data_IF_766278148267
#
_entry.id   IF_766278148267
#
_cell.length_a   1.000
_cell.length_b   1.000
_cell.length_c   1.000
_cell.angle_alpha   90.00
_cell.angle_beta   90.00
_cell.angle_gamma   90.00
#
_symmetry.space_group_name_H-M   'P 1'
#
loop_
_entity.id
_entity.type
_entity.pdbx_description
1 polymer ?
#
# COMPACT_ATOMS: atom_id res chain seq x y z
N UNK A 1 3.14 19.50 29.72
CA UNK A 1 3.63 20.74 28.68
C UNK A 1 3.57 20.46 27.39
N UNK A 2 4.21 18.92 26.95
CA UNK A 2 4.21 18.67 25.66
C UNK A 2 3.62 18.77 24.65
N UNK A 3 2.36 17.89 24.83
CA UNK A 3 1.30 18.28 25.02
C UNK A 3 0.95 19.20 24.12
N UNK A 4 0.56 20.49 25.17
CA UNK A 4 -0.08 21.70 24.99
C UNK A 4 0.76 22.29 23.95
N UNK A 5 2.13 22.58 24.05
CA UNK A 5 2.80 22.70 22.85
C UNK A 5 3.11 22.07 21.58
N UNK A 6 2.35 21.01 21.08
CA UNK A 6 2.38 19.94 19.81
C UNK A 6 0.70 20.77 19.36
N UNK A 7 -0.04 21.05 20.47
CA UNK A 7 -1.51 21.83 20.14
C UNK A 7 -1.36 22.38 19.42
N UNK A 8 -0.61 23.70 20.44
CA UNK A 8 -0.58 25.09 19.93
C UNK A 8 0.23 25.05 17.90
N UNK A 9 1.48 24.21 18.47
CA UNK A 9 2.19 24.05 17.05
C UNK A 9 0.91 23.35 15.49
N UNK A 10 0.05 22.39 15.87
CA UNK A 10 -0.99 22.00 15.08
C UNK A 10 -1.39 23.10 14.13
N UNK A 11 -2.10 23.93 15.81
CA UNK A 11 -3.19 25.48 15.60
C UNK A 11 -2.61 26.14 14.65
N UNK A 12 -1.31 26.71 14.57
CA UNK A 12 -1.04 27.70 14.04
C UNK A 12 -0.13 27.00 12.63
N UNK A 13 0.05 25.94 12.63
CA UNK A 13 0.47 25.30 11.07
C UNK A 13 -0.63 24.70 10.05
N UNK A 14 -1.27 24.19 10.78
CA UNK A 14 -2.71 23.44 9.97
C UNK A 14 -3.80 24.72 9.80
N UNK A 15 -4.34 25.40 11.06
CA UNK A 15 -5.22 25.81 11.35
C UNK A 15 -5.08 27.35 10.35
N UNK A 16 -4.05 27.84 10.50
CA UNK A 16 -3.76 29.23 10.27
C UNK A 16 -3.31 28.98 8.87
N UNK A 17 -1.68 28.93 8.75
CA UNK A 17 -0.92 28.84 7.81
C UNK A 17 -1.51 28.54 6.34
N UNK A 18 -1.91 26.97 6.37
CA UNK A 18 -2.69 26.56 4.91
C UNK A 18 -3.89 27.40 4.66
N UNK A 19 -5.19 27.55 5.47
CA UNK A 19 -6.20 28.69 4.83
C UNK A 19 -5.73 29.63 4.26
N UNK A 20 -4.68 30.50 5.31
CA UNK A 20 -4.24 31.58 4.47
C UNK A 20 -3.32 31.54 3.31
N UNK A 21 -2.27 30.77 3.20
CA UNK A 21 -1.97 30.28 1.74
C UNK A 21 -2.54 29.84 0.70
N UNK A 22 -4.12 28.84 1.35
CA UNK A 22 -5.02 28.29 0.06
C UNK A 22 -6.03 29.93 -0.32
N UNK A 23 -6.05 30.59 0.17
CA UNK A 23 -7.23 31.08 0.17
C UNK A 23 -6.34 32.96 -0.36
N UNK A 24 -5.95 33.48 0.17
CA UNK A 24 -5.03 34.85 0.04
C UNK A 24 -3.17 34.60 -0.23
N UNK A 25 -2.55 33.58 -1.05
CA UNK A 25 -1.58 33.24 -1.60
C UNK A 25 -1.60 33.74 -3.15
N UNK A 26 -0.84 33.99 -3.73
CA UNK A 26 -0.45 34.17 -5.12
C UNK A 26 -1.20 33.34 -5.36
N UNK A 27 -2.47 33.71 -6.37
CA UNK A 27 -3.32 33.27 -7.45
C UNK A 27 -2.48 32.58 -8.39
N UNK A 28 -2.63 31.40 -8.69
CA UNK A 28 -2.04 30.40 -9.55
C UNK A 28 -2.14 30.07 -10.79
N UNK A 29 -3.39 30.86 -10.87
CA UNK A 29 -4.11 30.67 -12.06
C UNK A 29 -5.11 29.39 -12.64
N UNK A 30 -4.83 29.06 -11.65
CA UNK A 30 -5.55 27.02 -12.53
C UNK A 30 -7.16 27.22 -11.84
N UNK A 31 -7.35 27.01 -12.65
CA UNK A 31 -9.37 27.02 -12.55
C UNK A 31 -9.94 25.37 -12.34
N UNK A 32 -9.64 24.90 -11.20
CA UNK A 32 -10.33 23.96 -10.91
C UNK A 32 -11.88 23.48 -10.84
N UNK A 33 -12.47 22.48 -11.25
CA UNK A 33 -13.52 22.37 -11.75
C UNK A 33 -13.81 21.76 -9.84
N UNK A 34 -15.60 22.10 -9.57
CA UNK A 34 -15.98 21.72 -8.32
C UNK A 34 -15.77 20.51 -8.22
N UNK A 35 -15.58 19.17 -7.45
CA UNK A 35 -15.60 18.03 -6.89
C UNK A 35 -16.91 17.49 -7.31
N UNK A 36 -16.62 16.34 -7.59
CA UNK A 36 -17.90 15.66 -7.99
C UNK A 36 -18.88 15.53 -7.05
N UNK A 37 -20.11 15.16 -7.16
CA UNK A 37 -21.29 15.26 -6.66
C UNK A 37 -21.11 14.39 -5.23
N UNK A 38 -20.78 13.12 -4.91
CA UNK A 38 -20.36 11.79 -4.13
C UNK A 38 -19.25 12.11 -3.66
N UNK A 39 -17.94 12.91 -3.96
CA UNK A 39 -17.47 13.40 -3.23
C UNK A 39 -17.60 14.35 -2.24
N UNK A 40 -18.49 15.82 -2.49
CA UNK A 40 -18.93 16.44 -1.49
C UNK A 40 -20.14 15.81 -0.59
N UNK A 41 -20.76 14.98 -0.80
CA UNK A 41 -21.91 14.13 0.05
C UNK A 41 -20.76 13.48 1.06
N UNK A 42 -20.00 12.81 0.46
CA UNK A 42 -18.74 12.21 1.68
C UNK A 42 -18.06 13.00 2.71
N UNK A 43 -18.15 14.33 2.18
CA UNK A 43 -17.13 15.39 2.76
C UNK A 43 -18.36 15.94 4.03
N UNK A 44 -19.26 16.28 3.36
CA UNK A 44 -20.78 16.83 4.60
C UNK A 44 -20.86 15.57 5.50
N UNK A 45 -21.14 14.16 4.91
CA UNK A 45 -21.12 13.68 6.11
C UNK A 45 -20.22 13.39 7.04
N UNK A 46 -19.07 13.41 6.57
CA UNK A 46 -17.60 13.48 7.27
C UNK A 46 -17.66 14.39 8.09
N UNK A 47 -17.72 15.98 7.90
CA UNK A 47 -18.03 17.13 8.57
C UNK A 47 -18.82 16.99 9.42
N UNK A 48 -20.20 16.99 9.34
CA UNK A 48 -21.35 16.77 10.11
C UNK A 48 -21.00 15.35 11.39
N UNK A 49 -20.47 14.43 11.01
CA UNK A 49 -19.68 13.58 12.25
C UNK A 49 -18.66 14.08 12.92
N UNK A 50 -17.89 15.26 12.68
CA UNK A 50 -16.70 15.20 12.90
C UNK A 50 -17.19 16.82 14.04
N UNK A 51 -18.81 17.57 13.89
CA UNK A 51 -19.47 18.23 14.54
C UNK A 51 -20.23 18.03 15.82
N UNK A 52 -21.08 16.47 15.50
CA UNK A 52 -21.89 16.05 15.87
C UNK A 52 -21.45 15.30 17.37
N UNK A 53 -19.78 14.51 17.25
CA UNK A 53 -19.00 13.92 18.10
C UNK A 53 -18.29 15.73 18.43
N UNK A 54 -18.02 16.58 18.40
CA UNK A 54 -17.61 17.66 19.16
C UNK A 54 -18.40 18.11 19.82
N UNK A 55 -19.81 18.49 19.54
CA UNK A 55 -20.77 19.46 20.33
C UNK A 55 -21.78 18.21 21.12
N UNK A 56 -21.58 16.86 21.38
CA UNK A 56 -21.78 15.95 22.07
C UNK A 56 -20.95 14.97 22.20
N UNK A 57 -20.22 15.20 23.07
CA UNK A 57 -19.01 14.30 23.24
C UNK A 57 -19.68 12.88 24.79
N UNK A 58 -20.47 13.34 25.07
CA UNK A 58 -21.30 12.33 26.14
C UNK A 58 -21.62 10.90 24.97
N UNK A 59 -21.92 11.32 23.77
CA UNK A 59 -21.85 9.78 23.09
C UNK A 59 -20.90 9.02 23.12
N UNK A 60 -19.51 9.46 22.74
CA UNK A 60 -18.24 8.94 23.20
C UNK A 60 -18.30 8.43 24.17
N UNK A 61 -18.45 9.29 25.10
CA UNK A 61 -17.81 8.79 26.67
C UNK A 61 -19.12 7.51 27.28
N UNK A 62 -20.60 7.45 26.77
CA UNK A 62 -21.18 6.38 27.36
C UNK A 62 -20.46 4.99 27.26
N UNK A 63 -19.64 4.97 25.87
CA UNK A 63 -18.62 3.74 25.47
C UNK A 63 -17.30 3.43 25.96
N UNK A 64 -17.30 4.56 26.80
CA UNK A 64 -16.01 4.33 27.36
C UNK A 64 -16.29 3.15 28.38
N UNK A 65 -15.58 1.91 29.08
CA UNK A 65 -15.81 1.35 30.25
C UNK A 65 -15.09 1.48 31.27
N UNK A 66 -14.55 2.93 31.51
CA UNK A 66 -14.18 3.46 32.65
C UNK A 66 -14.31 5.39 32.91
N UNK A 67 -15.35 5.26 33.71
CA UNK A 67 -15.93 7.03 34.19
C UNK A 67 -15.02 7.63 34.22
N UNK A 68 -14.89 8.71 32.91
CA UNK A 68 -14.45 10.04 32.97
C UNK A 68 -14.68 10.94 33.58
N UNK A 69 -14.86 11.63 34.93
CA UNK A 69 -14.64 12.89 35.05
C UNK A 69 -14.20 13.95 34.45
N UNK A 70 -14.59 13.88 33.16
CA UNK A 70 -13.65 15.19 32.52
C UNK A 70 -14.64 15.91 32.08
N UNK A 71 -14.44 17.46 32.39
CA UNK A 71 -15.42 18.07 32.36
C UNK A 71 -14.90 18.73 30.35
N UNK A 72 -14.69 18.63 29.03
CA UNK A 72 -14.56 19.69 28.28
C UNK A 72 -14.75 20.43 27.78
N UNK A 73 -16.13 21.40 28.27
CA UNK A 73 -16.48 22.40 28.56
C UNK A 73 -16.09 23.14 29.72
N UNK A 74 -15.07 23.15 30.42
CA UNK A 74 -14.87 23.93 31.36
C UNK A 74 -14.12 25.06 30.92
N UNK A 75 -14.35 26.43 31.80
CA UNK A 75 -14.41 27.63 31.72
C UNK A 75 -12.45 28.03 30.94
N UNK A 76 -12.12 27.78 31.77
CA UNK A 76 -10.78 27.42 32.03
C UNK A 76 -9.88 27.06 30.71
N UNK A 77 -10.44 26.01 30.16
CA UNK A 77 -9.99 25.36 29.13
C UNK A 77 -10.03 25.75 27.86
N UNK A 78 -11.49 25.91 27.79
CA UNK A 78 -12.23 27.52 26.32
C UNK A 78 -10.94 28.78 26.84
N UNK A 79 -10.61 29.23 28.01
CA UNK A 79 -10.22 30.44 27.82
C UNK A 79 -9.14 30.33 27.65
N UNK A 80 -8.27 29.72 27.92
CA UNK A 80 -6.73 29.40 27.37
C UNK A 80 -6.41 29.19 25.88
N UNK A 81 -7.29 28.41 25.30
CA UNK A 81 -7.12 27.80 23.77
C UNK A 81 -7.86 28.76 23.13
N UNK A 82 -8.85 29.52 23.42
CA UNK A 82 -9.13 31.07 22.55
C UNK A 82 -8.69 31.96 22.81
N UNK A 83 -7.51 32.32 23.88
CA UNK A 83 -6.34 33.28 24.48
C UNK A 83 -4.96 32.78 23.34
N UNK A 84 -5.03 31.57 23.05
CA UNK A 84 -3.71 31.20 22.26
C UNK A 84 -4.29 31.35 21.05
N UNK A 85 -5.17 31.02 20.71
CA UNK A 85 -5.64 31.21 19.13
C UNK A 85 -5.64 32.63 18.81
N UNK A 86 -6.23 33.80 19.83
CA UNK A 86 -5.98 34.92 19.12
C UNK A 86 -4.72 35.34 19.22
N UNK A 87 -3.86 35.17 19.96
CA UNK A 87 -2.34 36.15 20.01
C UNK A 87 -1.76 34.85 19.35
N UNK A 88 -1.97 33.72 18.59
CA UNK A 88 -1.56 33.25 17.27
C UNK A 88 -2.17 34.13 16.13
N UNK A 89 -2.99 34.33 16.16
CA UNK A 89 -3.69 35.21 14.29
C UNK A 89 -3.14 36.69 14.84
N UNK A 90 -2.97 37.08 16.05
CA UNK A 90 -2.40 38.50 16.05
C UNK A 90 -0.84 38.60 15.56
N UNK A 91 -0.19 37.35 16.05
CA UNK A 91 1.11 37.65 15.90
C UNK A 91 1.24 37.27 14.31
N UNK A 92 0.86 36.04 13.43
CA UNK A 92 0.50 35.71 12.10
C UNK A 92 0.11 37.32 11.38
N UNK A 93 -1.23 37.73 11.61
CA UNK A 93 -1.39 39.18 10.67
C UNK A 93 0.00 40.10 11.00
N UNK A 94 0.86 40.42 12.19
CA UNK A 94 1.49 41.23 12.54
C UNK A 94 2.67 41.24 11.52
N UNK A 95 3.15 39.57 11.39
CA UNK A 95 4.22 39.32 10.56
C UNK A 95 4.05 39.50 9.17
N UNK A 96 2.38 39.77 8.51
CA UNK A 96 1.82 39.47 7.53
C UNK A 96 2.41 40.95 6.90
N UNK A 97 1.99 42.02 8.02
CA UNK A 97 1.93 43.31 7.52
C UNK A 97 3.16 44.10 7.75
N UNK A 98 3.98 43.59 8.17
CA UNK A 98 5.49 43.56 8.48
C UNK A 98 6.39 43.11 7.14
N UNK A 99 6.02 42.57 6.53
CA UNK A 99 6.54 41.96 4.73
C UNK A 99 7.92 40.42 5.26
N UNK A 100 7.81 40.48 6.23
CA UNK A 100 9.00 39.24 6.92
C UNK A 100 8.66 38.05 6.70
N UNK A 101 7.44 37.66 6.52
CA UNK A 101 6.80 36.62 6.25
C UNK A 101 7.74 35.78 5.13
N UNK A 102 8.27 34.25 5.51
CA UNK A 102 9.03 34.03 4.86
C UNK A 102 8.70 33.02 3.49
N UNK A 103 8.91 33.52 2.28
CA UNK A 103 8.41 32.52 1.32
C UNK A 103 8.50 31.44 1.51
N UNK A 104 7.48 30.16 0.58
CA UNK A 104 7.19 29.26 0.89
C UNK A 104 8.59 28.50 0.11
N UNK A 105 9.45 27.77 0.63
CA UNK A 105 9.99 26.81 0.16
C UNK A 105 9.56 25.53 -0.27
N UNK A 106 9.72 24.96 -1.21
CA UNK A 106 9.09 24.07 -1.82
C UNK A 106 9.83 22.73 -1.00
N UNK A 107 9.70 22.49 -0.05
CA UNK A 107 10.00 21.01 0.95
C UNK A 107 9.68 19.78 0.20
N UNK A 108 10.33 19.22 -0.07
CA UNK A 108 9.73 17.67 -0.63
C UNK A 108 10.03 17.35 0.34
N UNK A 109 8.66 16.83 1.15
CA UNK A 109 8.42 16.03 2.26
C UNK A 109 8.13 14.70 1.76
N UNK A 110 9.57 13.77 2.07
CA UNK A 110 9.62 12.49 1.80
C UNK A 110 9.02 11.70 2.61
N UNK A 111 7.34 11.43 2.50
CA UNK A 111 6.79 10.23 3.49
C UNK A 111 7.35 9.42 3.23
N UNK A 112 7.16 8.17 4.43
CA UNK A 112 7.40 7.04 4.40
C UNK A 112 6.64 6.13 3.91
N UNK A 113 5.63 6.52 3.06
CA UNK A 113 4.78 5.81 2.07
C UNK A 113 6.26 5.45 0.85
N UNK A 114 7.42 6.78 0.46
CA UNK A 114 7.85 6.01 -0.71
C UNK A 114 8.77 5.39 0.02
N UNK A 115 9.36 5.25 1.03
CA UNK A 115 10.12 3.97 1.76
C UNK A 115 9.51 2.92 1.22
N UNK A 116 8.60 2.14 2.08
CA UNK A 116 7.73 1.41 1.92
C UNK A 116 7.71 0.96 0.06
N UNK A 117 6.78 1.79 -0.52
CA UNK A 117 6.89 1.30 -2.07
C UNK A 117 7.75 1.29 -2.50
N UNK A 118 9.06 1.68 -2.31
CA UNK A 118 10.37 1.75 -3.64
C UNK A 118 11.27 0.60 -2.81
N UNK A 119 11.62 0.21 -1.60
CA UNK A 119 12.16 -1.02 -0.93
C UNK A 119 11.06 -2.44 -1.65
N UNK A 120 9.60 -1.68 -1.42
CA UNK A 120 8.78 -3.59 -1.11
C UNK A 120 9.15 -3.58 -3.20
N UNK A 121 8.87 -2.45 -4.09
CA UNK A 121 9.41 -3.09 -5.14
C UNK A 121 10.37 -3.61 -5.69
N UNK A 122 11.54 -3.13 -4.99
CA UNK A 122 13.01 -3.49 -5.33
C UNK A 122 12.71 -4.60 -4.84
N UNK A 123 12.61 -5.65 -3.68
CA UNK A 123 12.45 -6.79 -3.03
C UNK A 123 11.88 -7.82 -3.77
N UNK A 124 10.72 -7.20 -4.54
CA UNK A 124 9.58 -8.13 -5.39
C UNK A 124 10.64 -8.14 -6.99
N UNK A 125 10.85 -7.31 -7.58
CA UNK A 125 12.02 -7.36 -8.73
C UNK A 125 13.29 -8.38 -8.59
N UNK A 126 14.03 -8.21 -7.07
CA UNK A 126 14.93 -9.37 -6.92
C UNK A 126 15.30 -10.70 -6.95
N UNK A 127 12.94 -10.74 -6.00
CA UNK A 127 12.97 -11.93 -5.19
C UNK A 127 12.95 -12.95 -7.33
N UNK A 128 11.85 -12.44 -7.88
CA UNK A 128 11.50 -12.86 -9.11
C UNK A 128 12.47 -12.97 -10.06
N UNK A 129 13.43 -12.30 -10.12
CA UNK A 129 14.95 -12.56 -10.75
C UNK A 129 15.89 -13.97 -9.84
N UNK A 130 15.77 -14.11 -9.14
CA UNK A 130 16.19 -15.33 -8.39
C UNK A 130 16.01 -16.63 -8.31
N UNK A 131 14.06 -16.24 -8.71
CA UNK A 131 13.30 -17.52 -8.46
C UNK A 131 13.23 -18.05 -10.32
N UNK A 132 13.26 -16.78 -11.32
CA UNK A 132 13.54 -16.80 -12.36
C UNK A 132 14.95 -17.95 -13.18
N UNK A 133 16.29 -17.02 -11.86
CA UNK A 133 17.41 -17.80 -12.26
C UNK A 133 17.43 -19.35 -11.63
N UNK A 134 17.18 -19.56 -11.42
CA UNK A 134 16.55 -20.67 -10.54
C UNK A 134 15.89 -21.57 -11.33
N UNK A 135 15.04 -21.60 -11.80
CA UNK A 135 14.01 -22.21 -12.81
C UNK A 135 14.50 -22.57 -14.01
N UNK A 136 15.64 -21.48 -14.34
CA UNK A 136 16.26 -21.56 -15.71
C UNK A 136 17.32 -22.86 -15.73
N UNK A 137 18.20 -22.70 -14.52
CA UNK A 137 19.02 -23.82 -14.16
C UNK A 137 18.38 -25.20 -14.09
N UNK A 138 17.13 -25.06 -13.40
CA UNK A 138 16.49 -26.63 -13.23
C UNK A 138 16.04 -27.09 -14.52
N UNK A 139 15.54 -26.17 -15.03
CA UNK A 139 14.69 -26.39 -16.60
C UNK A 139 15.89 -27.05 -17.78
N UNK A 140 16.70 -26.43 -17.80
CA UNK A 140 18.34 -26.85 -18.68
C UNK A 140 18.62 -28.50 -18.03
N UNK A 141 18.87 -28.62 -17.14
CA UNK A 141 19.25 -29.89 -16.48
C UNK A 141 18.32 -30.87 -16.50
N UNK A 142 17.06 -30.59 -16.22
CA UNK A 142 15.65 -31.34 -16.45
C UNK A 142 15.44 -31.95 -17.97
N UNK A 143 15.79 -30.81 -18.85
CA UNK A 143 15.52 -30.92 -20.06
C UNK A 143 17.14 -32.13 -20.98
N UNK A 144 18.14 -31.85 -20.68
CA UNK A 144 19.47 -32.35 -20.85
C UNK A 144 19.27 -33.63 -20.02
N UNK A 145 18.59 -34.51 -19.27
CA UNK A 145 18.70 -35.41 -18.69
C UNK A 145 17.53 -36.25 -19.16
N UNK A 146 16.20 -35.95 -19.37
CA UNK A 146 15.37 -36.45 -20.37
C UNK A 146 15.67 -36.92 -21.68
N UNK A 147 16.20 -35.72 -22.35
CA UNK A 147 17.00 -36.10 -23.56
C UNK A 147 17.86 -37.43 -23.65
N UNK A 148 18.69 -37.42 -22.79
CA UNK A 148 19.74 -38.41 -22.37
C UNK A 148 19.62 -39.61 -22.41
N UNK A 149 17.86 -39.91 -21.43
CA UNK A 149 17.56 -41.22 -21.23
C UNK A 149 16.49 -41.24 -22.67
N UNK A 150 16.01 -40.55 -23.09
CA UNK A 150 14.63 -40.96 -24.36
C UNK A 150 16.45 -41.35 -25.48
N UNK A 151 17.06 -41.31 -25.92
CA UNK A 151 18.13 -41.03 -26.34
C UNK A 151 18.90 -42.65 -26.43
N UNK A 152 19.49 -42.63 -25.00
CA UNK A 152 19.97 -44.26 -24.43
C UNK A 152 18.55 -45.37 -24.99
N UNK A 153 17.27 -44.93 -24.45
CA UNK A 153 16.45 -45.89 -24.99
C UNK A 153 16.35 -46.13 -26.25
N UNK A 154 16.04 -45.08 -27.12
CA UNK A 154 16.21 -44.90 -28.42
C UNK A 154 17.21 -46.27 -29.33
N UNK A 155 18.40 -46.38 -28.33
CA UNK A 155 19.54 -47.02 -29.17
C UNK A 155 19.50 -47.96 -28.88
N UNK A 156 18.60 -48.85 -27.75
CA UNK A 156 18.50 -49.57 -26.70
C UNK A 156 17.43 -50.72 -27.85
N UNK A 157 16.21 -50.14 -28.43
CA UNK A 157 14.96 -50.32 -29.33
C UNK A 157 15.20 -50.73 -30.13
N UNK A 158 16.05 -49.98 -30.89
CA UNK A 158 15.89 -49.76 -32.39
C UNK A 158 16.98 -49.71 -33.17
N UNK A 159 17.68 -50.83 -33.28
CA UNK A 159 18.74 -51.49 -34.55
C UNK A 159 18.17 -51.44 -35.71
N UNK A 160 17.46 -50.03 -36.64
CA UNK A 160 17.11 -50.41 -38.09
C UNK A 160 16.95 -48.57 -38.42
N UNK A 161 17.54 -47.91 -39.39
CA UNK A 161 17.50 -47.13 -40.55
C UNK A 161 17.05 -45.62 -40.56
N UNK A 162 17.78 -44.76 -40.15
CA UNK A 162 18.29 -43.27 -41.21
C UNK A 162 16.73 -43.27 -41.90
N UNK A 163 15.64 -43.08 -41.71
CA UNK A 163 14.77 -42.51 -42.49
C UNK A 163 12.95 -43.26 -41.93
N UNK A 164 12.66 -42.44 -41.16
CA UNK A 164 11.21 -42.67 -41.68
C UNK A 164 10.68 -41.47 -40.30
N UNK A 165 10.70 -40.12 -40.73
CA UNK A 165 10.21 -39.15 -39.87
C UNK A 165 8.67 -39.13 -40.46
N UNK A 166 7.82 -40.05 -39.76
CA UNK A 166 6.45 -39.56 -39.24
C UNK A 166 5.48 -40.42 -38.83
N UNK A 167 5.11 -39.81 -37.19
CA UNK A 167 4.36 -39.60 -36.54
C UNK A 167 3.98 -40.41 -34.97
N UNK A 168 2.66 -39.80 -33.76
CA UNK A 168 3.38 -40.13 -32.75
C UNK A 168 2.67 -41.11 -32.04
N UNK A 169 2.70 -42.51 -32.51
CA UNK A 169 1.96 -43.45 -31.55
C UNK A 169 2.65 -43.97 -30.89
N UNK A 170 4.15 -43.68 -30.99
CA UNK A 170 5.06 -44.46 -29.98
C UNK A 170 5.40 -43.50 -28.52
N UNK A 171 4.79 -42.30 -28.64
CA UNK A 171 4.92 -41.86 -27.28
C UNK A 171 3.98 -42.06 -26.89
N UNK A 172 2.52 -41.75 -27.50
CA UNK A 172 1.11 -42.57 -26.56
C UNK A 172 0.95 -43.82 -26.07
N UNK A 173 1.84 -44.59 -26.81
CA UNK A 173 1.95 -45.91 -26.17
C UNK A 173 3.33 -46.17 -25.10
N UNK A 174 3.75 -45.67 -24.73
CA UNK A 174 4.59 -45.34 -23.93
C UNK A 174 4.35 -44.34 -22.42
N UNK A 175 3.04 -43.72 -23.04
CA UNK A 175 2.96 -43.19 -21.53
C UNK A 175 1.67 -43.75 -20.86
N UNK A 176 0.65 -44.76 -22.13
CA UNK A 176 -0.14 -46.01 -21.74
C UNK A 176 0.58 -46.53 -20.83
N UNK A 177 1.75 -47.09 -21.06
CA UNK A 177 2.65 -48.28 -20.48
C UNK A 177 3.45 -47.63 -19.32
N UNK A 178 3.43 -46.62 -19.15
CA UNK A 178 3.90 -45.99 -17.70
C UNK A 178 2.73 -45.64 -16.81
N UNK A 179 1.53 -45.18 -17.49
CA UNK A 179 0.40 -45.14 -16.57
C UNK A 179 -0.04 -46.50 -15.98
N UNK A 180 -0.25 -47.70 -17.48
CA UNK A 180 -0.49 -49.02 -16.85
C UNK A 180 0.72 -49.41 -15.34
N UNK A 181 2.14 -49.08 -15.43
CA UNK A 181 2.96 -49.62 -14.49
C UNK A 181 3.13 -48.77 -13.56
N UNK A 182 2.57 -47.62 -13.28
CA UNK A 182 2.25 -47.00 -12.32
C UNK A 182 0.65 -47.48 -11.66
N UNK A 183 0.06 -47.74 -12.11
CA UNK A 183 -1.69 -47.62 -11.87
C UNK A 183 -1.36 -49.24 -10.97
N UNK A 184 -0.19 -50.49 -11.94
CA UNK A 184 0.10 -51.89 -11.46
C UNK A 184 0.67 -51.77 -9.96
N UNK A 185 1.63 -50.89 -9.83
CA UNK A 185 2.76 -50.34 -8.64
C UNK A 185 1.82 -49.88 -7.41
N UNK A 186 0.72 -49.10 -7.78
CA UNK A 186 0.07 -48.54 -6.72
C UNK A 186 -1.04 -49.55 -6.76
N UNK A 187 -1.84 -50.58 -7.60
CA UNK A 187 -3.09 -51.37 -6.93
C UNK A 187 -2.24 -52.79 -6.09
N UNK A 188 -0.62 -53.08 -5.93
CA UNK A 188 0.20 -53.61 -5.72
C UNK A 188 0.51 -53.19 -4.28
N UNK A 189 0.77 -52.31 -4.13
CA UNK A 189 1.18 -51.19 -2.76
C UNK A 189 0.12 -51.18 -2.14
N UNK A 190 -1.00 -50.97 -2.23
CA UNK A 190 -2.31 -51.04 -1.07
C UNK A 190 -3.25 -52.22 -1.38
N UNK A 191 -3.10 -53.08 -1.11
CA UNK A 191 -3.86 -54.51 -0.98
C UNK A 191 -4.80 -54.26 0.06
N UNK A 192 -5.56 -54.01 -0.01
CA UNK A 192 -6.53 -53.57 1.24
C UNK A 192 -7.84 -52.67 0.24
#
# INVERSE_FOLDING_TARGET
MALLLASAGVLKHAGIQIPYFAFFAHDSGIRTSEPPPNMLLAMTIAAFLCLAIGIYPDMLYRILPFATDFNPYDLTHVLAQTQLLFFAMLAFVWLNLQGIYPPEKVAINLDSEWFYRRFLRRLVEKLSAWIDGFDSELRIKVEDRINWVITYFAQRHYPIGKGAVIRPTGNTVMYIAILLAAYLWLLLSFPH
#
